data_IF_557327985738
#
_entry.id   IF_557327985738
#
_cell.length_a   1.000
_cell.length_b   1.000
_cell.length_c   1.000
_cell.angle_alpha   90.00
_cell.angle_beta   90.00
_cell.angle_gamma   90.00
#
_symmetry.space_group_name_H-M   'P 1'
#
loop_
_entity.id
_entity.type
_entity.pdbx_description
1 polymer ?
#
# COMPACT_ATOMS: atom_id res chain seq x y z
N UNK A 1 22.58 27.50 -7.06
CA UNK A 1 21.26 27.42 -6.08
C UNK A 1 21.51 25.46 -6.28
N UNK A 2 20.53 24.60 -5.41
CA UNK A 2 20.87 23.05 -5.40
C UNK A 2 20.11 22.78 -6.54
N UNK A 3 20.34 21.75 -7.26
CA UNK A 3 20.12 21.38 -8.57
C UNK A 3 19.19 20.49 -8.15
N UNK A 4 17.26 20.37 -8.50
CA UNK A 4 16.52 19.37 -7.81
C UNK A 4 15.89 19.17 -9.64
N UNK A 5 16.75 18.84 -10.32
CA UNK A 5 16.46 18.19 -11.77
C UNK A 5 16.35 16.75 -11.47
N UNK A 6 15.54 16.07 -12.28
CA UNK A 6 15.63 14.97 -11.94
C UNK A 6 16.80 14.42 -13.58
N UNK A 7 17.34 13.07 -14.20
CA UNK A 7 18.12 12.45 -14.86
C UNK A 7 17.41 12.56 -16.35
N UNK A 8 17.65 13.12 -17.43
CA UNK A 8 17.20 13.39 -18.71
C UNK A 8 17.15 11.99 -19.36
N UNK A 9 16.10 11.97 -19.95
CA UNK A 9 15.78 10.83 -21.07
C UNK A 9 15.76 9.20 -19.79
N UNK A 10 15.66 9.47 -18.64
CA UNK A 10 15.39 8.42 -17.20
C UNK A 10 14.06 8.18 -17.34
N UNK A 11 13.29 7.20 -16.69
CA UNK A 11 12.28 6.69 -16.44
C UNK A 11 11.95 6.44 -15.07
N UNK A 12 10.68 5.96 -14.30
CA UNK A 12 10.62 6.03 -12.75
C UNK A 12 9.64 5.13 -12.89
N UNK A 13 9.54 3.52 -12.40
CA UNK A 13 8.54 2.60 -12.27
C UNK A 13 8.06 2.55 -10.83
N UNK A 14 6.69 2.24 -10.64
CA UNK A 14 5.85 2.26 -9.38
C UNK A 14 4.92 0.85 -9.54
N UNK A 15 5.06 0.33 -8.31
CA UNK A 15 4.19 -1.02 -8.39
C UNK A 15 3.28 -0.63 -7.66
N UNK A 16 2.30 -1.10 -7.92
CA UNK A 16 1.11 -1.81 -6.89
C UNK A 16 0.86 -3.01 -6.26
N UNK A 17 1.03 -3.55 -5.72
CA UNK A 17 0.67 -5.00 -4.80
C UNK A 17 -0.44 -5.54 -4.54
N UNK A 18 -1.91 -4.83 -5.08
CA UNK A 18 -3.09 -5.33 -4.62
C UNK A 18 -3.60 -6.14 -3.80
N UNK A 19 -5.09 -6.31 -3.64
CA UNK A 19 -5.96 -7.68 -2.92
C UNK A 19 -6.01 -8.48 -4.50
N UNK A 20 -6.37 -7.80 -5.37
CA UNK A 20 -7.04 -8.59 -6.50
C UNK A 20 -5.82 -8.26 -7.61
N UNK A 21 -4.58 -7.68 -7.82
CA UNK A 21 -4.06 -7.52 -8.87
C UNK A 21 -2.88 -6.85 -8.56
N UNK A 22 -1.81 -6.90 -9.27
CA UNK A 22 -0.38 -6.64 -9.66
C UNK A 22 -0.79 -5.43 -10.46
N UNK A 23 -0.10 -4.18 -10.26
CA UNK A 23 -0.15 -2.69 -11.31
C UNK A 23 1.53 -2.43 -11.51
N UNK A 24 1.26 -2.01 -12.73
CA UNK A 24 2.52 -1.14 -12.86
C UNK A 24 2.35 0.47 -13.80
N UNK A 25 2.92 1.64 -13.31
CA UNK A 25 3.15 2.88 -13.97
C UNK A 25 4.80 3.27 -14.18
N UNK A 26 4.99 3.64 -15.23
CA UNK A 26 6.40 4.15 -15.29
C UNK A 26 6.20 5.84 -15.92
N UNK A 27 7.21 6.58 -15.33
CA UNK A 27 6.98 7.91 -15.35
C UNK A 27 8.57 8.53 -16.16
N UNK A 28 8.03 9.14 -16.87
CA UNK A 28 9.70 9.78 -17.65
C UNK A 28 9.80 11.17 -16.73
N UNK A 29 11.08 11.63 -17.21
CA UNK A 29 11.80 12.93 -16.19
C UNK A 29 10.69 14.34 -16.02
N UNK A 30 10.08 14.08 -17.00
CA UNK A 30 9.32 14.99 -16.46
C UNK A 30 7.74 14.44 -16.04
N UNK A 31 7.78 13.60 -15.11
CA UNK A 31 6.48 12.91 -14.65
C UNK A 31 5.70 12.57 -15.51
N UNK A 32 5.51 12.48 -16.79
CA UNK A 32 4.22 12.13 -17.70
C UNK A 32 4.48 10.36 -17.75
N UNK A 33 3.73 9.96 -17.74
CA UNK A 33 3.30 8.51 -17.69
C UNK A 33 3.47 8.16 -18.97
N UNK A 34 4.70 7.11 -19.49
CA UNK A 34 4.85 6.39 -20.21
C UNK A 34 4.34 4.80 -20.71
N UNK A 35 3.43 4.16 -19.78
CA UNK A 35 2.89 3.41 -19.82
C UNK A 35 2.60 3.14 -18.59
N UNK A 36 1.38 2.04 -18.75
CA UNK A 36 0.98 1.25 -16.90
C UNK A 36 0.28 0.17 -17.30
N UNK A 37 0.69 -1.02 -17.20
CA UNK A 37 0.19 -2.51 -17.33
C UNK A 37 -0.33 -3.00 -15.94
N UNK A 38 -1.12 -4.08 -16.17
CA UNK A 38 -1.72 -4.44 -14.85
C UNK A 38 -2.35 -6.39 -14.94
N UNK A 39 -1.86 -7.18 -13.76
CA UNK A 39 -1.87 -8.28 -13.88
C UNK A 39 -3.25 -8.55 -12.77
N UNK A 40 -4.04 -9.31 -13.26
CA UNK A 40 -5.49 -9.47 -12.84
C UNK A 40 -5.25 -11.12 -12.28
N UNK A 41 -4.95 -11.30 -10.51
CA UNK A 41 -4.70 -13.07 -10.47
C UNK A 41 -5.96 -13.60 -10.64
N UNK A 42 -6.89 -13.53 -10.51
CA UNK A 42 -7.78 -14.05 -10.85
C UNK A 42 -7.88 -15.15 -11.88
N UNK A 43 -8.24 -13.99 -13.42
CA UNK A 43 -8.09 -14.42 -14.36
C UNK A 43 -6.36 -14.67 -15.43
N UNK A 44 -5.28 -13.99 -14.83
CA UNK A 44 -4.07 -14.29 -15.12
C UNK A 44 -2.98 -15.64 -14.88
N UNK A 45 -3.45 -15.57 -13.30
CA UNK A 45 -3.10 -16.52 -12.73
C UNK A 45 -4.18 -17.74 -11.96
N UNK A 46 -4.92 -18.57 -12.85
CA UNK A 46 -6.25 -19.44 -12.49
C UNK A 46 -5.95 -20.42 -11.86
N UNK A 47 -4.83 -20.86 -12.02
CA UNK A 47 -4.05 -22.10 -11.10
C UNK A 47 -3.96 -21.87 -10.12
N UNK A 48 -3.99 -20.86 -9.07
CA UNK A 48 -4.08 -20.39 -7.90
C UNK A 48 -5.69 -20.60 -7.16
N UNK A 49 -6.51 -20.72 -7.83
CA UNK A 49 -7.98 -20.91 -8.07
C UNK A 49 -8.25 -19.68 -6.89
N UNK A 50 -7.80 -18.62 -7.00
CA UNK A 50 -8.32 -17.64 -5.95
C UNK A 50 -9.68 -16.95 -6.47
N UNK A 51 -10.48 -16.32 -5.92
CA UNK A 51 -11.59 -15.34 -5.66
C UNK A 51 -11.11 -13.91 -5.23
N UNK A 52 -11.67 -13.47 -6.53
CA UNK A 52 -10.78 -11.49 -5.55
C UNK A 52 -9.16 -11.76 -4.93
N UNK A 53 -8.39 -12.64 -5.95
CA UNK A 53 -6.92 -12.83 -5.45
C UNK A 53 -6.48 -13.37 -4.24
N UNK A 54 -7.64 -13.93 -3.43
CA UNK A 54 -7.53 -14.91 -2.27
C UNK A 54 -8.38 -16.35 -1.90
N UNK A 55 -7.91 -16.67 -0.78
CA UNK A 55 -9.01 -17.86 -0.45
C UNK A 55 -9.46 -17.25 1.16
N UNK A 56 -10.74 -17.95 0.97
CA UNK A 56 -11.38 -17.43 2.00
C UNK A 56 -12.22 -18.92 2.99
N UNK A 57 -11.57 -19.09 4.18
CA UNK A 57 -11.33 -20.88 4.47
C UNK A 57 -12.84 -20.65 5.43
N UNK A 58 -13.48 -21.60 5.02
CA UNK A 58 -14.83 -21.61 5.67
C UNK A 58 -14.66 -22.25 7.04
N UNK A 59 -13.64 -22.81 7.70
CA UNK A 59 -13.68 -24.01 8.46
C UNK A 59 -12.93 -22.67 9.38
N UNK A 60 -12.23 -21.82 9.41
CA UNK A 60 -11.47 -20.67 10.40
C UNK A 60 -12.53 -19.33 10.36
N UNK A 61 -13.53 -18.97 10.94
CA UNK A 61 -14.30 -18.01 10.84
C UNK A 61 -13.69 -16.62 10.89
N UNK A 62 -13.59 -15.97 9.82
CA UNK A 62 -13.05 -14.31 9.41
C UNK A 62 -11.68 -15.05 8.69
N UNK A 63 -11.26 -15.92 8.86
CA UNK A 63 -9.56 -16.05 8.01
C UNK A 63 -9.60 -15.98 6.43
N UNK A 64 -8.57 -15.22 5.84
CA UNK A 64 -8.69 -14.50 4.26
C UNK A 64 -7.17 -13.79 4.32
N UNK A 65 -7.03 -15.34 3.09
CA UNK A 65 -5.64 -15.14 2.93
C UNK A 65 -4.97 -15.11 1.26
N UNK A 66 -4.35 -14.99 0.93
CA UNK A 66 -3.37 -14.70 -0.42
C UNK A 66 -2.16 -15.84 -0.46
N UNK A 67 -2.34 -16.62 -1.68
CA UNK A 67 -0.81 -17.51 -1.89
C UNK A 67 0.37 -16.62 -1.86
N UNK A 68 1.60 -16.68 -1.18
CA UNK A 68 3.15 -15.92 -1.58
C UNK A 68 3.50 -15.74 -2.60
N UNK A 69 3.46 -17.12 -3.15
CA UNK A 69 3.97 -17.18 -4.90
C UNK A 69 2.79 -16.74 -5.92
N UNK A 70 1.83 -16.26 -5.93
CA UNK A 70 1.02 -16.02 -6.42
C UNK A 70 1.67 -13.84 -6.73
N UNK A 71 1.97 -13.81 -5.83
CA UNK A 71 2.44 -12.21 -5.71
C UNK A 71 4.12 -12.66 -6.67
N UNK A 72 4.72 -13.52 -6.71
CA UNK A 72 6.19 -13.68 -7.78
C UNK A 72 5.91 -13.73 -8.75
N UNK A 73 5.08 -14.64 -8.84
CA UNK A 73 4.62 -14.91 -10.26
C UNK A 73 3.68 -13.62 -10.91
N UNK A 74 2.92 -13.06 -10.29
CA UNK A 74 2.45 -12.09 -10.79
C UNK A 74 3.76 -10.56 -11.37
N UNK A 75 4.66 -10.77 -10.31
CA UNK A 75 5.42 -9.97 -10.58
C UNK A 75 6.16 -10.57 -12.16
N UNK A 76 6.77 -11.86 -12.21
CA UNK A 76 7.48 -12.40 -13.16
C UNK A 76 6.55 -11.50 -14.65
N UNK A 77 5.38 -12.31 -14.62
CA UNK A 77 4.18 -11.86 -15.51
C UNK A 77 3.90 -10.35 -15.55
N UNK A 78 4.25 -9.88 -15.29
CA UNK A 78 4.21 -7.91 -14.56
C UNK A 78 5.69 -7.02 -15.53
N UNK A 79 6.42 -8.40 -15.48
CA UNK A 79 7.61 -7.55 -16.12
C UNK A 79 7.47 -8.29 -17.21
N UNK A 80 7.35 -9.42 -17.95
CA UNK A 80 7.24 -9.64 -19.21
C UNK A 80 5.79 -8.68 -19.54
N UNK A 81 4.80 -8.23 -19.18
CA UNK A 81 3.69 -7.48 -19.44
C UNK A 81 5.03 -6.36 -19.58
N UNK A 82 5.16 -5.26 -19.04
CA UNK A 82 6.22 -4.54 -18.98
C UNK A 82 7.39 -4.00 -20.24
N UNK A 83 7.56 -5.49 -20.64
CA UNK A 83 9.02 -5.86 -21.50
C UNK A 83 7.89 -5.65 -22.75
N UNK A 84 6.56 -6.27 -23.23
CA UNK A 84 5.52 -6.47 -24.30
C UNK A 84 5.28 -5.02 -24.13
N UNK A 85 4.74 -4.26 -23.24
CA UNK A 85 4.85 -2.86 -23.35
C UNK A 85 5.38 -1.67 -23.60
N UNK A 86 6.57 -2.33 -24.28
CA UNK A 86 7.97 -1.93 -25.24
C UNK A 86 8.56 -0.76 -24.35
N UNK A 87 8.72 -1.06 -22.90
CA UNK A 87 9.26 -0.17 -21.97
C UNK A 87 10.97 -0.63 -22.09
N UNK A 88 11.78 0.56 -22.50
CA UNK A 88 13.50 0.00 -22.11
C UNK A 88 13.90 0.21 -20.61
N UNK A 89 13.95 -0.51 -19.88
CA UNK A 89 14.29 -0.97 -18.82
C UNK A 89 15.88 -0.53 -18.38
N UNK A 90 16.52 -0.17 -19.41
CA UNK A 90 18.12 0.37 -19.13
C UNK A 90 17.62 1.79 -18.86
N UNK A 91 16.71 2.60 -19.16
CA UNK A 91 16.65 3.76 -18.34
C UNK A 91 15.86 3.87 -17.23
N UNK A 92 15.57 2.89 -16.42
CA UNK A 92 14.77 3.01 -15.50
C UNK A 92 15.80 3.77 -14.09
N UNK A 93 16.18 4.44 -13.52
CA UNK A 93 16.72 5.52 -12.65
C UNK A 93 16.23 4.84 -11.46
N UNK A 94 14.97 4.95 -11.41
CA UNK A 94 14.61 4.32 -9.46
C UNK A 94 13.46 3.46 -10.27
N UNK A 95 13.21 2.85 -8.79
CA UNK A 95 11.59 2.00 -9.14
C UNK A 95 11.37 1.99 -7.10
N UNK A 96 9.91 1.77 -7.09
CA UNK A 96 9.56 1.95 -5.76
C UNK A 96 8.11 1.18 -5.64
N UNK A 97 7.39 0.94 -4.80
CA UNK A 97 6.42 0.14 -4.84
C UNK A 97 5.41 0.69 -3.51
N UNK A 98 3.68 0.34 -3.77
CA UNK A 98 2.92 -0.03 -2.92
C UNK A 98 2.89 -1.39 -3.07
N UNK A 99 2.50 -1.78 -1.55
CA UNK A 99 1.56 -2.95 -1.29
C UNK A 99 0.12 -3.00 -0.33
N UNK A 100 -0.88 -3.94 -0.25
CA UNK A 100 -2.04 -3.86 0.34
C UNK A 100 -1.69 -3.97 1.74
N UNK A 101 -2.07 -3.15 2.34
CA UNK A 101 -1.80 -2.74 4.21
C UNK A 101 -1.89 -4.07 4.49
N UNK A 102 -0.70 -4.38 5.87
CA UNK A 102 -0.92 -5.23 6.95
C UNK A 102 -0.53 -6.36 6.80
N UNK A 103 -1.21 -7.03 5.39
CA UNK A 103 -0.61 -8.41 5.04
C UNK A 103 0.85 -9.06 5.20
N UNK A 104 1.72 -9.97 5.77
CA UNK A 104 2.33 -10.40 6.02
C UNK A 104 2.77 -11.37 5.35
N UNK A 105 3.91 -11.61 5.13
CA UNK A 105 5.04 -12.63 4.60
C UNK A 105 5.97 -13.01 5.40
N UNK A 106 6.34 -14.24 5.82
CA UNK A 106 6.98 -14.94 6.83
C UNK A 106 8.28 -16.11 6.05
N UNK A 107 9.23 -15.45 5.96
CA UNK A 107 10.37 -15.97 5.40
C UNK A 107 10.82 -17.40 5.80
N UNK A 108 11.50 -18.17 5.16
CA UNK A 108 11.66 -19.20 5.98
C UNK A 108 13.19 -19.67 6.18
N UNK A 109 13.52 -20.05 7.71
CA UNK A 109 15.23 -19.90 7.56
C UNK A 109 15.86 -20.41 6.17
N UNK A 110 17.02 -19.69 5.78
CA UNK A 110 18.18 -19.89 4.99
C UNK A 110 17.57 -18.98 3.78
N UNK A 111 16.39 -18.34 3.58
CA UNK A 111 15.27 -17.39 2.20
C UNK A 111 16.35 -16.33 1.58
N UNK A 112 16.84 -15.98 2.75
CA UNK A 112 18.47 -14.76 2.45
C UNK A 112 19.14 -15.46 1.04
N UNK A 113 20.04 -16.10 1.55
CA UNK A 113 20.26 -16.76 0.52
C UNK A 113 19.99 -16.80 -0.95
N UNK A 114 18.39 -17.60 -0.88
CA UNK A 114 17.05 -17.76 -1.87
C UNK A 114 17.15 -16.32 -2.83
N UNK A 115 17.25 -15.32 -1.72
CA UNK A 115 17.50 -14.16 -2.29
C UNK A 115 18.56 -13.29 -3.00
N UNK A 116 19.57 -13.92 -2.10
CA UNK A 116 21.29 -13.10 -3.20
C UNK A 116 21.32 -14.41 -4.38
N UNK A 117 21.12 -14.99 -4.27
CA UNK A 117 21.53 -16.14 -5.45
C UNK A 117 20.57 -16.54 -6.41
N UNK A 118 19.66 -15.85 -7.05
CA UNK A 118 18.41 -15.51 -8.27
C UNK A 118 19.70 -15.83 -9.79
N UNK A 119 18.81 -16.57 -10.30
CA UNK A 119 19.37 -17.07 -11.54
C UNK A 119 18.43 -16.36 -12.75
N UNK A 120 19.00 -15.82 -13.22
CA UNK A 120 18.63 -15.11 -14.06
C UNK A 120 18.07 -15.81 -15.13
N UNK A 121 18.25 -17.09 -15.86
CA UNK A 121 17.76 -17.98 -16.81
C UNK A 121 16.46 -18.36 -16.15
N UNK A 122 16.53 -18.45 -15.32
CA UNK A 122 15.22 -19.16 -14.40
C UNK A 122 13.93 -17.85 -14.07
N UNK A 123 12.69 -18.01 -14.36
CA UNK A 123 11.67 -16.88 -13.57
C UNK A 123 11.54 -17.21 -11.96
N UNK A 124 11.45 -15.97 -11.79
CA UNK A 124 11.27 -16.02 -9.88
C UNK A 124 10.61 -16.95 -9.21
N UNK A 125 9.74 -17.20 -9.72
CA UNK A 125 8.34 -17.78 -8.79
C UNK A 125 9.09 -19.24 -8.61
N UNK A 126 9.38 -19.76 -9.61
CA UNK A 126 10.00 -21.57 -9.42
C UNK A 126 11.21 -21.27 -8.48
N UNK A 127 12.26 -20.51 -8.33
CA UNK A 127 13.07 -20.62 -7.25
C UNK A 127 12.45 -20.26 -5.87
N UNK A 128 11.90 -19.66 -5.23
CA UNK A 128 10.75 -19.17 -4.24
C UNK A 128 9.86 -20.33 -3.61
N UNK A 129 9.86 -22.04 -4.40
CA UNK A 129 9.11 -22.63 -3.57
C UNK A 129 9.23 -22.59 -1.84
N UNK A 130 10.58 -22.91 -1.86
CA UNK A 130 11.16 -23.50 -0.13
C UNK A 130 10.99 -21.92 0.88
N UNK A 131 10.93 -20.53 0.40
CA UNK A 131 11.22 -19.82 1.15
C UNK A 131 10.26 -19.64 2.16
N UNK A 132 9.44 -20.06 2.46
CA UNK A 132 8.41 -19.31 3.09
C UNK A 132 7.93 -20.28 3.99
N UNK A 133 7.85 -20.32 5.34
CA UNK A 133 7.62 -21.03 6.74
C UNK A 133 6.03 -21.11 6.73
N UNK A 134 5.40 -19.86 5.95
CA UNK A 134 4.01 -20.57 5.33
C UNK A 134 3.62 -20.06 4.18
N UNK A 135 3.20 -21.20 3.08
CA UNK A 135 2.64 -20.84 2.39
C UNK A 135 1.48 -19.55 1.52
N UNK A 136 0.77 -19.29 2.87
CA UNK A 136 -0.82 -18.39 2.53
C UNK A 136 -0.59 -17.07 3.94
N UNK A 137 -0.23 -16.19 2.92
CA UNK A 137 0.13 -14.64 3.98
C UNK A 137 -1.74 -14.07 4.19
N UNK A 138 -1.52 -14.21 5.60
CA UNK A 138 -2.42 -13.28 5.69
C UNK A 138 -2.26 -11.76 5.32
N UNK A 139 -4.36 -11.09 5.16
CA UNK A 139 -3.75 -9.70 4.24
C UNK A 139 -4.68 -8.98 4.81
N UNK A 140 -5.17 -7.69 4.94
CA UNK A 140 -6.22 -6.54 5.40
C UNK A 140 -7.32 -7.12 5.45
N UNK A 141 -7.89 -8.10 4.69
CA UNK A 141 -8.91 -8.51 5.09
C UNK A 141 -9.54 -9.65 6.14
N UNK A 142 -8.48 -9.93 6.67
CA UNK A 142 -8.78 -11.15 7.58
C UNK A 142 -9.10 -10.62 8.77
N UNK A 143 -10.20 -11.35 9.60
CA UNK A 143 -10.72 -10.88 10.51
C UNK A 143 -10.84 -11.76 12.16
N UNK A 144 -10.00 -12.75 11.69
CA UNK A 144 -9.58 -13.72 12.67
C UNK A 144 -8.95 -13.60 14.04
N UNK A 145 -8.53 -12.73 14.43
CA UNK A 145 -7.60 -12.69 15.61
C UNK A 145 -8.15 -11.86 16.95
N UNK A 146 -9.24 -11.48 16.60
CA UNK A 146 -10.52 -10.62 18.24
C UNK A 146 -9.50 -11.15 19.28
N UNK A 147 -8.67 -11.89 19.49
CA UNK A 147 -8.21 -12.73 21.03
C UNK A 147 -7.13 -11.70 21.39
N UNK A 148 -6.03 -12.02 19.71
CA UNK A 148 -4.93 -11.50 20.03
C UNK A 148 -4.89 -9.91 20.05
N UNK A 149 -5.95 -9.42 19.21
CA UNK A 149 -6.03 -7.82 19.25
C UNK A 149 -6.35 -7.79 21.04
N UNK A 150 -7.72 -7.92 21.91
CA UNK A 150 -7.60 -7.82 23.47
C UNK A 150 -6.63 -8.21 23.97
N UNK A 151 -5.67 -9.03 23.79
CA UNK A 151 -4.09 -9.30 24.11
C UNK A 151 -3.47 -8.02 24.01
N UNK A 152 -3.25 -7.19 23.12
CA UNK A 152 -2.73 -6.60 22.93
C UNK A 152 -3.20 -4.87 23.25
N UNK A 153 -4.33 -5.06 23.16
CA UNK A 153 -5.30 -3.81 23.87
C UNK A 153 -4.63 -3.88 25.43
N UNK A 154 -4.77 -5.00 25.90
CA UNK A 154 -4.55 -5.41 27.31
C UNK A 154 -2.78 -5.33 27.57
N UNK A 155 -1.98 -5.55 27.32
CA UNK A 155 -0.49 -5.58 27.50
C UNK A 155 0.17 -3.60 27.22
N UNK A 156 -0.83 -3.26 26.48
CA UNK A 156 -0.43 -1.65 26.14
C UNK A 156 -1.48 -1.00 27.46
N UNK A 157 -2.11 -1.57 27.96
CA UNK A 157 -2.63 -0.68 29.06
C UNK A 157 -4.50 -0.08 28.80
N UNK A 158 -4.92 -0.45 27.47
CA UNK A 158 -6.36 -0.05 27.17
C UNK A 158 -6.23 -0.13 25.72
N UNK A 159 -7.15 0.34 24.53
CA UNK A 159 -7.49 0.37 23.29
C UNK A 159 -6.92 1.27 23.14
N UNK A 160 -7.23 2.98 24.16
CA UNK A 160 -6.80 4.00 24.12
C UNK A 160 -5.12 4.33 24.01
N UNK A 161 -4.53 3.04 24.77
CA UNK A 161 -2.95 3.69 25.35
C UNK A 161 -2.35 2.93 23.97
N UNK A 162 -2.65 2.22 23.31
CA UNK A 162 -2.80 1.33 22.25
C UNK A 162 -2.47 2.09 20.82
N UNK A 163 -3.76 3.21 20.80
CA UNK A 163 -3.51 3.97 19.79
C UNK A 163 -2.95 5.16 20.29
N UNK A 164 -2.56 5.64 21.31
CA UNK A 164 -1.36 7.00 21.40
C UNK A 164 0.07 6.21 20.97
N UNK A 165 0.40 5.28 21.37
CA UNK A 165 1.88 4.38 20.97
C UNK A 165 1.61 4.78 19.52
N UNK A 166 0.45 3.29 18.96
CA UNK A 166 0.86 3.43 18.00
C UNK A 166 -0.11 4.03 16.70
N UNK A 167 -1.12 5.00 16.43
CA UNK A 167 -1.92 5.45 15.92
C UNK A 167 -3.03 5.12 15.75
N UNK A 168 -3.57 4.10 16.17
CA UNK A 168 -5.06 3.11 16.22
C UNK A 168 -5.25 2.19 17.63
N UNK A 169 -6.23 1.86 17.37
CA UNK A 169 -6.50 0.75 18.77
C UNK A 169 -5.92 -0.94 17.69
N UNK A 170 -6.41 -1.67 18.52
CA UNK A 170 -6.22 -3.42 17.75
C UNK A 170 -7.06 -3.71 16.74
N UNK A 171 -6.55 -3.98 15.52
CA UNK A 171 -7.73 -4.16 15.03
C UNK A 171 -7.34 -5.86 14.45
N UNK A 172 -8.17 -6.65 14.00
CA UNK A 172 -7.53 -7.79 13.33
C UNK A 172 -7.29 -8.35 12.46
N UNK A 173 -7.24 -7.29 11.10
CA UNK A 173 -6.16 -7.23 10.14
C UNK A 173 -4.97 -6.41 10.23
N UNK A 174 -4.42 -6.07 11.74
CA UNK A 174 -3.02 -5.33 11.71
C UNK A 174 -2.18 -6.71 11.97
N UNK A 175 -1.32 -6.14 11.62
CA UNK A 175 -0.05 -7.46 11.54
C UNK A 175 0.60 -7.86 12.79
N UNK A 176 0.57 -7.40 14.18
CA UNK A 176 0.75 -7.44 15.35
C UNK A 176 0.26 -8.68 15.74
N UNK A 177 -1.81 -8.61 15.54
CA UNK A 177 -2.12 -9.59 15.78
C UNK A 177 -2.36 -10.65 14.63
N UNK A 178 -2.07 -10.71 13.77
CA UNK A 178 -1.62 -12.10 13.21
C UNK A 178 -0.82 -12.44 13.19
N UNK A 179 0.51 -11.98 13.32
CA UNK A 179 1.69 -12.43 14.18
C UNK A 179 1.61 -13.29 15.33
N UNK A 180 0.95 -12.68 16.10
CA UNK A 180 0.78 -13.21 17.76
C UNK A 180 -0.12 -14.76 17.47
N UNK A 181 -1.20 -14.41 16.48
CA UNK A 181 -1.84 -15.44 16.26
C UNK A 181 -0.93 -16.86 15.89
N UNK A 182 -0.30 -16.69 14.74
CA UNK A 182 0.78 -17.22 13.94
C UNK A 182 1.57 -18.26 15.41
N UNK A 183 2.53 -17.29 15.78
CA UNK A 183 3.36 -17.71 17.26
C UNK A 183 2.38 -18.34 18.34
N UNK A 184 0.89 -18.25 18.33
CA UNK A 184 0.30 -19.28 19.15
C UNK A 184 -0.31 -20.49 18.88
N UNK A 185 -0.78 -20.69 17.51
CA UNK A 185 -1.14 -21.53 16.58
C UNK A 185 -0.15 -22.59 16.48
N UNK A 186 1.00 -21.86 15.44
CA UNK A 186 1.79 -22.72 14.84
C UNK A 186 3.25 -22.34 15.15
N UNK A 187 3.53 -22.58 16.61
CA UNK A 187 4.79 -21.84 16.78
C UNK A 187 5.76 -22.27 16.05
N UNK A 188 6.15 -23.90 15.64
CA UNK A 188 7.11 -24.63 14.82
C UNK A 188 6.93 -23.66 13.32
N UNK A 189 5.85 -23.04 12.47
CA UNK A 189 6.05 -21.87 11.70
C UNK A 189 6.79 -20.57 11.99
N UNK A 190 6.80 -20.27 13.42
CA UNK A 190 7.22 -18.92 13.58
C UNK A 190 8.93 -19.25 13.98
N UNK A 191 9.02 -20.42 14.93
CA UNK A 191 10.54 -21.04 14.82
C UNK A 191 11.51 -21.02 13.87
N UNK A 192 10.81 -21.62 12.48
CA UNK A 192 11.31 -21.66 10.82
C UNK A 192 11.11 -20.33 10.36
N UNK A 193 10.99 -19.06 11.15
CA UNK A 193 10.93 -17.92 10.12
C UNK A 193 12.01 -16.73 10.74
N UNK A 194 12.81 -17.04 9.51
CA UNK A 194 14.17 -16.18 9.90
C UNK A 194 13.60 -14.17 9.53
N UNK A 195 12.21 -14.18 8.82
CA UNK A 195 12.19 -12.76 8.22
C UNK A 195 10.55 -12.70 8.44
N UNK A 196 10.27 -11.40 8.87
CA UNK A 196 8.77 -11.30 8.57
C UNK A 196 8.39 -9.94 7.99
N UNK A 197 8.27 -9.70 6.74
CA UNK A 197 7.71 -8.45 5.45
C UNK A 197 6.02 -8.13 5.44
N UNK A 198 5.97 -6.83 5.52
CA UNK A 198 4.82 -6.55 4.89
C UNK A 198 4.65 -6.58 3.24
N UNK A 199 3.50 -6.76 2.71
CA UNK A 199 3.56 -6.79 1.57
C UNK A 199 4.62 -5.94 0.68
N UNK A 200 4.43 -4.94 1.15
CA UNK A 200 5.09 -3.62 0.50
C UNK A 200 6.90 -3.81 0.92
N UNK A 201 7.10 -4.46 1.91
CA UNK A 201 9.01 -4.43 1.99
C UNK A 201 9.08 -6.08 1.23
N UNK A 202 7.84 -7.00 1.22
CA UNK A 202 8.26 -8.15 0.51
C UNK A 202 8.23 -8.00 -0.61
N UNK A 203 7.74 -7.07 -1.51
CA UNK A 203 8.06 -6.82 -2.80
C UNK A 203 9.07 -5.74 -3.51
N UNK A 204 9.64 -4.87 -2.45
CA UNK A 204 10.69 -4.33 -2.17
C UNK A 204 12.39 -5.61 -2.25
N UNK A 205 12.40 -6.65 -1.52
CA UNK A 205 13.35 -7.51 -1.11
C UNK A 205 13.06 -8.59 -1.90
N UNK A 206 11.92 -8.84 -3.01
CA UNK A 206 12.44 -9.50 -4.54
C UNK A 206 13.06 -8.50 -5.33
N UNK A 207 13.04 -7.59 -5.66
CA UNK A 207 13.99 -6.54 -6.04
C UNK A 207 15.18 -6.32 -6.37
N UNK A 208 15.63 -6.23 -4.36
CA UNK A 208 17.05 -5.58 -4.53
C UNK A 208 17.76 -7.07 -4.47
N UNK A 209 17.28 -8.31 -4.24
CA UNK A 209 17.59 -9.90 -3.67
C UNK A 209 18.43 -9.78 -2.25
N UNK A 210 17.89 -9.08 -1.46
CA UNK A 210 17.83 -9.21 0.07
C UNK A 210 16.93 -8.53 0.48
N UNK A 211 17.01 -8.37 1.99
CA UNK A 211 15.86 -8.26 3.36
C UNK A 211 15.60 -6.34 3.41
N UNK A 212 14.56 -5.94 2.58
CA UNK A 212 14.24 -4.78 2.37
C UNK A 212 13.28 -4.29 4.33
N UNK A 213 14.13 -3.06 4.82
CA UNK A 213 12.87 -2.76 6.00
C UNK A 213 11.83 -2.87 5.60
N UNK A 214 10.90 -2.40 6.57
CA UNK A 214 9.47 -1.79 6.10
C UNK A 214 9.64 -0.12 6.57
N UNK A 215 8.79 0.03 6.17
CA UNK A 215 9.09 1.82 6.11
C UNK A 215 8.28 1.95 6.81
N UNK A 216 8.16 3.41 7.98
CA UNK A 216 7.96 4.30 8.70
C UNK A 216 6.01 4.42 8.63
N UNK A 217 6.06 4.35 7.43
CA UNK A 217 4.25 4.39 6.64
C UNK A 217 3.47 3.35 6.92
N UNK A 218 3.82 1.80 6.43
CA UNK A 218 3.50 0.86 6.49
C UNK A 218 3.63 0.08 7.54
N UNK A 219 4.78 0.45 8.67
CA UNK A 219 5.06 -0.18 9.91
C UNK A 219 4.14 0.10 11.00
N UNK A 220 3.54 1.72 10.37
CA UNK A 220 1.93 2.21 11.64
C UNK A 220 1.22 1.27 11.54
N UNK A 221 0.55 0.47 10.32
CA UNK A 221 -0.35 -0.31 10.22
C UNK A 221 0.06 -1.77 11.01
N UNK A 222 0.95 -2.07 12.03
CA UNK A 222 1.08 -2.82 12.35
C UNK A 222 0.68 -3.17 13.88
N UNK A 223 0.11 -2.19 14.66
CA UNK A 223 0.51 -2.40 16.50
C UNK A 223 1.37 -2.30 17.00
N UNK A 224 2.37 -2.17 16.36
CA UNK A 224 4.06 -2.57 17.14
C UNK A 224 4.83 -1.23 16.76
N UNK A 225 4.72 0.25 16.13
CA UNK A 225 5.67 0.88 16.22
C UNK A 225 5.15 2.26 16.86
N UNK A 226 5.93 3.21 17.92
CA UNK A 226 5.75 4.02 18.23
C UNK A 226 5.87 4.91 17.05
N UNK A 227 4.28 5.82 16.88
CA UNK A 227 4.36 6.62 15.36
C UNK A 227 5.12 7.73 15.94
N UNK A 228 5.64 8.45 17.16
CA UNK A 228 6.03 9.62 17.95
C UNK A 228 7.51 9.61 17.88
N UNK A 229 8.35 8.20 18.23
CA UNK A 229 9.30 7.72 18.09
C UNK A 229 9.96 7.23 16.79
N UNK A 230 9.28 6.81 15.41
CA UNK A 230 9.39 6.09 14.63
C UNK A 230 10.35 5.00 14.93
N UNK A 231 10.46 4.21 16.14
CA UNK A 231 10.91 3.40 16.65
C UNK A 231 9.99 2.07 16.33
N UNK A 232 10.20 0.65 16.59
CA UNK A 232 9.56 -0.51 17.59
C UNK A 232 8.99 -0.20 18.93
N UNK A 233 7.88 -0.34 19.62
CA UNK A 233 7.95 -0.43 21.12
C UNK A 233 7.84 -1.74 21.33
N UNK A 234 9.17 -1.73 22.19
CA UNK A 234 9.70 -2.76 22.48
C UNK A 234 8.38 -3.54 23.25
N UNK A 235 8.03 -2.85 24.23
CA UNK A 235 6.27 -3.83 24.86
C UNK A 235 5.72 -4.31 24.14
N UNK A 236 5.32 -3.78 23.19
CA UNK A 236 4.47 -4.45 21.83
C UNK A 236 5.23 -5.48 21.03
N UNK A 237 6.40 -5.69 20.52
CA UNK A 237 6.90 -6.88 20.11
C UNK A 237 6.71 -7.53 21.53
N UNK A 238 7.26 -7.33 22.59
CA UNK A 238 7.47 -8.44 23.57
C UNK A 238 5.77 -9.08 24.09
N UNK A 239 4.95 -8.19 23.78
CA UNK A 239 3.50 -8.76 23.94
C UNK A 239 2.95 -9.44 22.72
N UNK A 240 3.92 -9.30 21.71
CA UNK A 240 3.24 -9.70 20.02
C UNK A 240 3.75 -11.51 20.22
N UNK A 241 5.18 -11.47 19.83
CA UNK A 241 5.94 -12.98 19.79
C UNK A 241 7.37 -12.51 20.74
N UNK A 242 8.39 -13.79 20.82
CA UNK A 242 8.99 -13.84 21.25
C UNK A 242 10.70 -13.46 19.87
N UNK A 243 11.50 -12.23 20.20
CA UNK A 243 12.56 -12.16 19.36
C UNK A 243 11.92 -11.59 17.68
N UNK A 244 11.27 -10.66 17.90
CA UNK A 244 10.64 -10.30 16.53
C UNK A 244 11.13 -8.90 16.43
N UNK A 245 11.45 -8.22 17.23
CA UNK A 245 12.82 -7.37 16.57
C UNK A 245 13.54 -7.69 15.78
N UNK A 246 14.26 -9.22 15.61
CA UNK A 246 15.37 -9.78 15.25
C UNK A 246 14.46 -10.04 13.66
N UNK A 247 13.23 -10.38 13.53
CA UNK A 247 12.48 -10.73 12.40
C UNK A 247 12.07 -10.08 11.84
N UNK A 248 11.79 -8.59 12.28
CA UNK A 248 11.29 -7.45 11.53
C UNK A 248 12.57 -6.46 10.86
N UNK A 249 13.56 -6.28 11.78
CA UNK A 249 14.92 -5.51 12.02
C UNK A 249 14.13 -4.47 11.63
N UNK A 250 15.26 -3.28 11.14
CA UNK A 250 15.21 -1.49 11.82
C UNK A 250 13.79 -1.37 10.63
N UNK A 251 13.17 -0.54 11.29
CA UNK A 251 12.66 0.48 10.39
C UNK A 251 13.06 2.11 9.69
N UNK A 252 12.76 1.72 8.40
CA UNK A 252 13.72 3.36 7.75
C UNK A 252 12.47 3.99 6.96
N UNK A 253 12.94 5.30 7.05
CA UNK A 253 11.85 6.80 6.66
C UNK A 253 11.54 6.17 4.78
N UNK A 254 10.22 6.88 5.07
CA UNK A 254 9.35 6.41 3.24
C UNK A 254 10.41 6.72 1.97
N UNK A 255 11.30 7.40 2.14
CA UNK A 255 12.35 8.13 1.01
C UNK A 255 13.74 7.39 1.22
N UNK A 256 13.94 6.49 2.24
CA UNK A 256 15.19 5.86 1.87
C UNK A 256 15.26 4.98 1.08
N UNK A 257 16.44 4.75 0.18
CA UNK A 257 17.11 3.74 -0.52
C UNK A 257 17.16 2.12 0.06
N UNK A 258 16.59 1.22 -0.34
CA UNK A 258 16.16 -0.01 0.12
C UNK A 258 17.16 -1.09 -0.14
N UNK A 259 18.52 -0.81 -1.52
CA UNK A 259 19.77 -1.50 -1.55
C UNK A 259 18.96 -0.92 -3.75
N UNK A 260 20.52 -1.44 -4.20
CA UNK A 260 20.45 -1.67 -5.21
C UNK A 260 19.21 -2.58 -5.93
N UNK A 261 19.31 -2.65 -7.54
CA UNK A 261 18.35 -4.05 -7.99
C UNK A 261 18.87 -4.87 -8.59
N UNK A 262 18.19 -6.36 -8.02
CA UNK A 262 18.96 -7.54 -7.91
C UNK A 262 20.05 -7.54 -8.99
N UNK A 263 20.98 -8.27 -10.00
CA UNK A 263 21.98 -8.62 -10.80
C UNK A 263 21.02 -9.08 -11.59
N UNK A 264 19.67 -10.41 -11.22
CA UNK A 264 18.74 -11.04 -11.67
C UNK A 264 18.16 -10.39 -12.83
N UNK A 265 17.55 -8.58 -12.73
CA UNK A 265 16.78 -8.27 -13.45
C UNK A 265 17.39 -7.59 -14.67
N UNK A 266 18.50 -7.07 -14.50
CA UNK A 266 19.70 -6.29 -15.02
C UNK A 266 19.68 -7.95 -16.26
N UNK A 267 20.39 -8.34 -16.01
CA UNK A 267 20.58 -9.57 -17.02
C UNK A 267 19.49 -10.30 -17.64
N UNK A 268 18.00 -10.52 -17.23
CA UNK A 268 16.81 -10.90 -17.87
C UNK A 268 16.27 -9.52 -18.56
N UNK A 269 16.02 -8.45 -18.14
CA UNK A 269 14.95 -7.68 -18.92
C UNK A 269 14.78 -6.53 -19.99
N UNK A 270 16.36 -6.35 -20.35
CA UNK A 270 16.42 -5.34 -21.30
C UNK A 270 16.30 -5.70 -22.62
N UNK A 271 15.57 -6.27 -23.46
CA UNK A 271 14.73 -6.65 -24.86
C UNK A 271 13.77 -6.97 -25.32
N UNK A 272 12.49 -6.04 -25.92
CA UNK A 272 11.77 -6.06 -26.39
C UNK A 272 10.19 -6.51 -26.48
N UNK A 273 9.10 -6.60 -27.06
CA UNK A 273 8.20 -5.27 -27.59
C UNK A 273 6.97 -5.06 -28.27
N UNK A 274 5.75 -5.45 -27.59
CA UNK A 274 4.35 -5.18 -28.25
C UNK A 274 3.56 -5.43 -27.25
N UNK A 275 1.54 -4.89 -27.22
CA UNK A 275 1.27 -3.93 -26.21
C UNK A 275 -0.50 -4.30 -25.59
N UNK A 276 -1.33 -3.42 -25.30
CA UNK A 276 -2.47 -3.34 -24.47
C UNK A 276 -3.79 -2.75 -24.61
N UNK A 277 -4.89 -2.78 -24.03
CA UNK A 277 -5.49 -2.25 -22.64
C UNK A 277 -6.87 -2.63 -23.05
N UNK A 278 -8.14 -2.10 -21.83
CA UNK A 278 -9.57 -2.77 -21.51
C UNK A 278 -10.52 -0.83 -20.80
N UNK A 279 -11.61 -1.11 -20.45
CA UNK A 279 -13.09 -2.40 -20.58
C UNK A 279 -14.26 -1.04 -20.77
N UNK A 280 -14.93 -1.23 -19.44
CA UNK A 280 -16.53 -0.76 -19.50
C UNK A 280 -18.02 -0.14 -18.62
N UNK A 281 -18.66 -0.27 -18.20
CA UNK A 281 -20.30 0.70 -17.93
C UNK A 281 -20.30 0.31 -15.73
N UNK A 282 -21.80 0.89 -15.29
CA UNK A 282 -21.35 1.57 -14.10
C UNK A 282 -23.44 1.80 -13.52
N UNK A 283 -23.35 2.14 -12.08
CA UNK A 283 -23.96 2.84 -11.25
C UNK A 283 -24.19 2.58 -9.46
N UNK A 284 -24.07 3.03 -8.57
CA UNK A 284 -24.22 3.24 -7.26
C UNK A 284 -23.97 4.52 -6.47
N UNK A 285 -23.92 5.07 -6.47
CA UNK A 285 -23.06 6.04 -5.49
C UNK A 285 -23.15 6.91 -4.36
N UNK A 286 -24.38 7.38 -4.21
CA UNK A 286 -24.21 8.98 -3.12
C UNK A 286 -24.25 8.95 -1.61
N UNK A 287 -24.95 7.66 -0.96
CA UNK A 287 -24.86 7.52 0.38
C UNK A 287 -23.56 7.46 1.45
N UNK A 288 -22.35 7.79 0.15
CA UNK A 288 -20.66 7.62 0.98
C UNK A 288 -19.74 8.99 1.94
N UNK A 289 -20.46 9.85 1.03
CA UNK A 289 -19.40 10.77 1.47
C UNK A 289 -20.10 11.94 2.89
N UNK A 290 -21.49 11.32 2.99
CA UNK A 290 -21.67 11.90 4.39
C UNK A 290 -20.96 11.56 5.47
N UNK A 291 -20.87 9.89 5.27
CA UNK A 291 -19.88 9.73 6.49
C UNK A 291 -18.48 10.08 6.81
N UNK A 292 -17.82 10.15 5.14
CA UNK A 292 -16.54 10.47 5.11
C UNK A 292 -16.15 11.94 6.11
N UNK A 293 -17.25 12.34 5.75
CA UNK A 293 -17.04 14.16 6.29
C UNK A 293 -17.14 14.01 7.86
N UNK A 294 -18.15 12.89 8.47
CA UNK A 294 -18.27 12.96 9.95
C UNK A 294 -17.33 12.50 10.41
N UNK A 295 -16.38 11.62 9.85
CA UNK A 295 -15.19 10.98 10.79
C UNK A 295 -13.88 11.46 10.42
N UNK A 296 -13.83 12.19 9.12
CA UNK A 296 -12.28 13.17 9.19
C UNK A 296 -12.81 14.89 10.47
N UNK A 297 -13.74 15.15 10.29
CA UNK A 297 -14.15 16.21 11.78
C UNK A 297 -13.90 15.87 13.29
N UNK A 298 -14.50 14.14 13.14
CA UNK A 298 -14.26 13.63 14.94
C UNK A 298 -12.70 13.34 14.92
N UNK A 299 -11.60 12.58 14.02
CA UNK A 299 -10.19 13.01 14.11
C UNK A 299 -9.26 14.49 14.37
N UNK A 300 -10.33 15.66 14.22
CA UNK A 300 -9.45 16.73 14.76
C UNK A 300 -9.23 17.52 12.99
N UNK A 301 -9.41 16.61 11.99
CA UNK A 301 -9.14 17.15 10.97
C UNK A 301 -9.86 18.83 10.45
N UNK A 302 -8.80 19.43 10.27
CA UNK A 302 -9.38 21.08 9.17
C UNK A 302 -10.42 21.03 8.43
N UNK A 303 -11.28 22.01 8.41
CA UNK A 303 -11.78 22.06 6.93
C UNK A 303 -10.45 22.06 5.84
N UNK A 304 -11.08 20.97 4.82
CA UNK A 304 -10.15 20.87 3.88
C UNK A 304 -9.83 22.22 3.06
N UNK A 305 -9.28 22.58 2.62
CA UNK A 305 -8.92 23.68 1.61
C UNK A 305 -8.86 23.29 0.12
N UNK A 306 -9.15 22.12 -0.34
CA UNK A 306 -8.79 21.10 -1.73
C UNK A 306 -9.37 19.87 -1.08
N UNK A 307 -10.54 19.25 -2.02
CA UNK A 307 -9.95 17.86 -1.94
C UNK A 307 -9.89 17.05 -3.46
N UNK A 308 -9.30 16.19 -3.24
CA UNK A 308 -8.60 15.53 -4.25
C UNK A 308 -9.55 14.45 -4.80
N UNK A 309 -10.50 14.17 -5.86
CA UNK A 309 -11.54 12.87 -5.92
C UNK A 309 -10.49 12.04 -7.23
N UNK A 310 -10.66 10.64 -6.52
CA UNK A 310 -9.69 9.77 -7.87
C UNK A 310 -10.87 8.38 -7.81
N UNK A 311 -10.74 7.50 -8.84
CA UNK A 311 -11.01 6.46 -9.12
C UNK A 311 -12.87 6.47 -10.20
N UNK A 312 -13.43 5.56 -10.50
CA UNK A 312 -14.20 5.77 -11.07
C UNK A 312 -15.65 6.36 -10.66
N UNK A 313 -15.86 6.65 -9.40
CA UNK A 313 -16.85 7.73 -9.05
C UNK A 313 -16.03 8.87 -9.50
N UNK A 314 -14.63 9.52 -9.52
CA UNK A 314 -14.75 10.90 -9.47
C UNK A 314 -14.76 11.31 -11.48
N UNK A 315 -15.00 10.57 -12.57
CA UNK A 315 -15.56 11.04 -14.04
C UNK A 315 -16.74 11.49 -13.51
N UNK A 316 -17.62 11.64 -12.79
CA UNK A 316 -19.07 12.40 -12.75
C UNK A 316 -19.27 13.74 -12.10
N UNK A 317 -19.48 14.62 -13.39
CA UNK A 317 -20.00 15.88 -12.42
C UNK A 317 -20.55 15.99 -11.01
N UNK A 318 -21.95 15.72 -10.89
CA UNK A 318 -22.79 15.41 -10.48
C UNK A 318 -22.51 14.87 -9.12
N UNK A 319 -21.37 13.97 -8.42
CA UNK A 319 -20.66 13.69 -7.91
C UNK A 319 -20.17 14.50 -6.93
N UNK A 320 -19.21 14.69 -7.78
CA UNK A 320 -18.10 15.94 -7.66
C UNK A 320 -19.00 17.29 -6.77
N UNK A 321 -19.61 17.54 -7.61
CA UNK A 321 -20.52 18.60 -7.12
C UNK A 321 -21.68 18.79 -5.65
N UNK A 322 -21.66 17.38 -5.46
CA UNK A 322 -22.40 17.02 -4.17
C UNK A 322 -21.07 16.92 -2.93
N UNK A 323 -19.94 15.90 -3.19
CA UNK A 323 -19.00 16.77 -2.54
C UNK A 323 -18.43 17.91 -2.22
N UNK A 324 -18.61 19.01 -3.38
CA UNK A 324 -18.14 20.50 -3.11
C UNK A 324 -19.12 20.93 -2.28
N UNK A 325 -20.24 20.37 -1.94
CA UNK A 325 -21.61 21.12 -1.42
C UNK A 325 -21.47 20.00 -0.04
N UNK A 326 -21.08 19.32 0.29
CA UNK A 326 -21.00 18.80 1.60
C UNK A 326 -19.79 18.57 2.52
N UNK A 327 -18.76 19.32 1.50
CA UNK A 327 -17.18 19.11 2.47
C UNK A 327 -17.01 21.17 2.16
N UNK A 328 -17.79 21.63 1.54
CA UNK A 328 -17.77 23.41 1.26
C UNK A 328 -15.94 23.35 0.66
N UNK A 329 -15.84 23.27 -0.13
CA UNK A 329 -14.32 23.21 -0.70
C UNK A 329 -14.30 22.97 -2.07
N UNK A 330 -12.98 23.32 -2.79
CA UNK A 330 -13.08 23.23 -4.30
C UNK A 330 -12.44 21.51 -4.22
N UNK A 331 -13.44 21.03 -5.12
CA UNK A 331 -13.28 19.45 -5.99
C UNK A 331 -12.47 19.60 -6.91
N UNK A 332 -10.97 18.86 -6.66
CA UNK A 332 -10.25 18.60 -8.19
C UNK A 332 -10.13 16.99 -8.76
N UNK A 333 -9.98 16.35 -9.65
CA UNK A 333 -10.09 15.82 -10.41
C UNK A 333 -8.31 15.31 -11.04
N UNK A 334 -8.03 13.91 -10.79
CA UNK A 334 -7.27 13.37 -11.37
C UNK A 334 -7.71 11.99 -12.54
N UNK A 335 -7.33 12.76 -13.43
CA UNK A 335 -8.01 11.64 -14.26
C UNK A 335 -7.06 10.11 -15.03
N UNK A 336 -7.18 9.86 -13.47
CA UNK A 336 -6.38 8.27 -13.47
C UNK A 336 -7.04 7.52 -11.98
N UNK A 337 -7.13 6.31 -11.86
CA UNK A 337 -7.59 5.07 -11.37
C UNK A 337 -6.47 5.01 -10.44
N UNK A 338 -4.75 5.37 -10.91
CA UNK A 338 -3.67 4.38 -10.54
C UNK A 338 -3.18 5.57 -9.50
N UNK A 339 -3.52 5.81 -8.33
CA UNK A 339 -2.89 6.96 -7.70
C UNK A 339 -1.72 6.11 -7.00
N UNK A 340 -1.82 4.84 -6.55
CA UNK A 340 -0.72 4.35 -5.74
C UNK A 340 0.58 3.79 -6.34
N UNK A 341 0.09 3.33 -8.11
CA UNK A 341 1.49 2.87 -8.65
C UNK A 341 2.15 4.00 -9.03
N UNK A 342 1.56 5.18 -9.30
CA UNK A 342 1.46 6.60 -9.98
C UNK A 342 2.77 7.25 -8.63
N UNK A 343 1.96 7.42 -7.01
CA UNK A 343 2.40 7.60 -6.19
C UNK A 343 4.36 7.07 -6.20
N UNK A 344 4.08 5.89 -6.36
CA UNK A 344 5.12 4.90 -6.15
C UNK A 344 6.44 5.34 -7.08
N UNK A 345 5.98 5.45 -8.32
CA UNK A 345 7.00 6.28 -9.63
C UNK A 345 7.35 7.42 -8.80
N UNK A 346 6.64 8.24 -8.41
CA UNK A 346 7.01 9.57 -7.44
C UNK A 346 7.53 9.81 -6.77
N UNK A 347 7.47 8.54 -5.62
CA UNK A 347 8.22 7.82 -4.83
C UNK A 347 9.74 7.93 -5.26
N UNK A 348 9.53 7.10 -6.38
CA UNK A 348 10.96 6.23 -6.36
C UNK A 348 11.88 7.79 -7.14
N UNK A 349 11.30 8.55 -7.96
CA UNK A 349 12.34 9.96 -8.45
C UNK A 349 12.58 10.69 -7.20
N UNK A 350 11.77 11.08 -6.27
CA UNK A 350 12.10 11.69 -5.24
C UNK A 350 13.06 10.76 -4.23
N UNK A 351 13.11 9.54 -4.12
CA UNK A 351 13.92 9.27 -3.44
C UNK A 351 15.49 9.39 -3.93
N UNK A 352 15.46 9.02 -5.04
CA UNK A 352 16.76 9.05 -6.32
C UNK A 352 16.74 10.64 -5.96
N UNK A 353 16.49 11.80 -6.03
CA UNK A 353 16.24 12.96 -5.72
C UNK A 353 17.01 13.28 -3.99
N UNK A 354 16.73 12.62 -3.45
CA UNK A 354 17.22 12.65 -2.00
C UNK A 354 18.26 12.44 -1.57
N UNK A 355 18.78 11.07 -2.40
CA UNK A 355 20.28 10.11 -2.38
C UNK A 355 21.37 11.15 -3.19
N UNK A 356 20.66 11.88 -4.01
CA UNK A 356 21.73 12.52 -4.99
C UNK A 356 22.05 14.10 -4.10
N UNK A 357 20.89 14.22 -3.50
CA UNK A 357 21.53 15.59 -2.31
C UNK A 357 21.71 15.31 -1.07
N UNK A 358 21.69 13.95 -0.69
CA UNK A 358 22.73 13.51 0.67
C UNK A 358 21.34 14.22 1.76
N UNK A 359 20.42 14.16 1.55
CA UNK A 359 19.17 14.94 2.32
C UNK A 359 17.83 15.25 1.91
N UNK A 360 16.79 15.11 2.94
CA UNK A 360 15.60 15.28 2.42
C UNK A 360 15.11 16.73 1.53
N UNK A 361 14.66 15.95 0.13
CA UNK A 361 13.90 17.30 -0.54
C UNK A 361 12.48 17.55 -0.54
N UNK A 362 11.65 18.37 -0.45
CA UNK A 362 10.49 18.63 -0.54
C UNK A 362 10.14 18.27 -2.01
N UNK A 363 8.63 17.56 -2.00
CA UNK A 363 8.65 16.60 -3.20
C UNK A 363 8.09 17.44 -4.14
N UNK A 364 6.99 18.99 -3.83
CA UNK A 364 6.61 19.64 -4.19
C UNK A 364 7.60 20.17 -5.30
N UNK A 365 9.08 20.30 -4.65
CA UNK A 365 10.39 20.79 -5.49
C UNK A 365 10.34 20.18 -6.98
N UNK A 366 10.22 18.91 -6.91
CA UNK A 366 9.90 18.94 -8.80
C UNK A 366 9.06 19.10 -9.30
N UNK A 367 7.70 19.57 -8.98
CA UNK A 367 6.92 20.19 -10.00
C UNK A 367 6.34 21.54 -9.62
N UNK A 368 6.51 21.93 -8.97
CA UNK A 368 6.40 23.47 -8.25
C UNK A 368 5.53 24.43 -9.33
N UNK A 369 6.61 24.80 -10.11
CA UNK A 369 6.72 25.58 -11.06
C UNK A 369 6.34 24.81 -12.94
N UNK A 370 6.13 23.77 -12.63
CA UNK A 370 5.54 22.93 -13.90
C UNK A 370 4.01 21.77 -13.66
N UNK A 371 3.69 22.14 -12.84
CA UNK A 371 2.33 21.00 -12.04
C UNK A 371 1.88 20.64 -13.39
N UNK A 372 1.33 21.63 -13.99
CA UNK A 372 0.18 21.55 -15.03
C UNK A 372 0.69 20.97 -16.45
N UNK A 373 1.89 20.88 -16.17
CA UNK A 373 3.18 20.03 -17.11
C UNK A 373 3.01 18.25 -16.98
N UNK A 374 2.83 18.00 -15.74
CA UNK A 374 2.91 16.95 -15.53
C UNK A 374 1.33 15.81 -15.24
N UNK A 375 2.09 14.44 -14.91
CA UNK A 375 0.97 13.22 -14.93
C UNK A 375 0.29 14.06 -13.49
N UNK A 376 0.77 14.83 -12.46
CA UNK A 376 0.00 15.22 -10.90
C UNK A 376 -1.27 16.14 -11.67
N UNK A 377 -0.82 16.85 -12.59
CA UNK A 377 -1.64 18.11 -12.65
C UNK A 377 -3.51 17.83 -12.54
N UNK A 378 -3.72 17.94 -11.65
CA UNK A 378 -5.10 18.23 -10.57
C UNK A 378 -5.57 19.26 -11.62
N UNK A 379 -6.94 18.79 -11.92
CA UNK A 379 -8.23 19.54 -12.48
C UNK A 379 -9.17 20.08 -11.58
N UNK A 380 -9.60 21.32 -11.55
CA UNK A 380 -10.38 21.95 -10.98
C UNK A 380 -11.88 21.54 -11.39
N UNK A 381 -12.49 20.88 -10.92
CA UNK A 381 -13.24 19.79 -11.62
C UNK A 381 -14.98 20.57 -10.71
N UNK A 382 -15.19 20.65 -9.21
CA UNK A 382 -16.38 20.99 -8.96
C UNK A 382 -15.67 22.44 -7.44
N UNK A 383 -16.40 23.52 -8.36
CA UNK A 383 -16.01 25.02 -6.75
C UNK A 383 -16.38 24.26 -5.29
N UNK A 384 -16.53 25.26 -4.61
CA UNK A 384 -16.81 24.88 -3.37
C UNK A 384 -18.83 25.79 -3.46
N UNK A 385 -19.26 24.40 -3.06
CA UNK A 385 -21.01 24.76 -2.69
C UNK A 385 -20.69 26.30 -2.24
N UNK A 386 -22.16 26.00 -2.49
CA UNK A 386 -23.49 27.70 -1.67
C UNK A 386 -23.23 27.83 -0.66
N UNK A 387 -22.35 28.67 0.18
CA UNK A 387 -22.30 28.32 1.75
C UNK A 387 -23.66 28.32 2.66
N UNK A 388 -24.68 28.32 2.28
CA UNK A 388 -26.42 27.98 2.69
C UNK A 388 -26.17 26.44 2.67
N UNK A 389 -25.42 25.78 1.62
CA UNK A 389 -26.22 24.34 1.08
C UNK A 389 -24.66 23.67 1.70
N UNK A 390 -23.66 24.40 1.90
CA UNK A 390 -22.65 23.48 3.52
C UNK A 390 -23.40 23.68 4.42
N UNK A 391 -24.02 24.62 4.92
CA UNK A 391 -24.35 24.75 6.17
C UNK A 391 -25.88 23.86 6.57
N UNK A 392 -26.56 23.76 5.43
CA UNK A 392 -27.66 22.71 5.34
C UNK A 392 -27.14 21.18 5.63
N UNK A 393 -26.23 21.07 5.00
CA UNK A 393 -25.16 19.59 5.26
C UNK A 393 -24.17 19.16 6.72
N UNK A 394 -24.02 20.74 7.23
CA UNK A 394 -23.67 20.25 8.48
C UNK A 394 -24.75 20.28 9.69
N UNK A 395 -26.15 20.44 8.96
CA UNK A 395 -26.69 19.73 9.83
C UNK A 395 -27.31 18.70 9.98
N UNK A 396 -27.49 18.38 8.37
CA UNK A 396 -27.58 16.61 7.62
C UNK A 396 -27.00 15.98 8.57
N UNK A 397 -25.38 16.25 8.43
CA UNK A 397 -24.30 15.89 8.87
C UNK A 397 -24.10 15.38 10.62
N UNK A 398 -25.10 15.98 11.37
CA UNK A 398 -24.88 16.20 12.75
C UNK A 398 -26.29 15.20 12.75
N UNK A 399 -27.04 15.22 12.16
CA UNK A 399 -28.37 14.59 12.51
C UNK A 399 -27.97 12.97 12.04
N UNK A 400 -26.92 12.88 10.91
CA UNK A 400 -26.61 11.34 10.54
C UNK A 400 -25.75 10.63 11.69
N UNK A 401 -24.75 12.17 12.19
CA UNK A 401 -23.74 11.21 13.66
C UNK A 401 -25.22 10.50 14.91
N UNK A 402 -25.53 11.28 14.65
CA UNK A 402 -27.03 11.34 15.78
C UNK A 402 -27.85 9.62 15.76
N UNK A 403 -28.18 9.22 14.42
CA UNK A 403 -28.75 8.21 13.82
C UNK A 403 -27.64 7.04 14.10
N UNK A 404 -26.31 7.55 13.61
CA UNK A 404 -25.28 6.32 13.70
C UNK A 404 -24.80 5.98 14.87
N UNK A 405 -24.59 7.05 15.97
CA UNK A 405 -24.74 6.58 17.58
C UNK A 405 -25.40 5.98 18.11
N UNK A 406 -26.85 6.46 17.77
CA UNK A 406 -27.73 5.75 17.87
C UNK A 406 -27.69 3.89 17.87
N UNK A 407 -27.76 3.97 16.67
CA UNK A 407 -27.35 2.54 15.92
C UNK A 407 -25.65 1.82 16.44
N UNK A 408 -24.86 2.22 16.94
CA UNK A 408 -23.69 1.86 17.97
C UNK A 408 -24.52 1.73 19.05
N UNK A 409 -24.65 2.57 19.80
CA UNK A 409 -25.07 1.71 21.57
C UNK A 409 -26.95 0.86 21.14
N UNK A 410 -27.48 0.88 20.02
CA UNK A 410 -28.59 -0.49 20.00
C UNK A 410 -27.66 -1.74 19.52
N UNK A 411 -26.60 -1.64 18.50
CA UNK A 411 -25.37 -2.86 18.32
C UNK A 411 -24.71 -3.78 18.87
N UNK A 412 -24.38 -2.73 20.08
CA UNK A 412 -23.57 -2.83 20.97
C UNK A 412 -21.94 -3.14 20.87
N UNK A 413 -21.71 -1.99 19.64
CA UNK A 413 -20.10 -1.96 19.12
C UNK A 413 -19.59 -0.98 19.46
N UNK A 414 -18.94 -0.86 20.61
CA UNK A 414 -17.35 0.29 21.49
C UNK A 414 -16.48 -0.54 21.81
#
# INVERSE_FOLDING_TARGET
>A
MADFSLPQDSYFLGFDSSTQSLKATVLDYKLNIVTSELVHFDTDLPHYKTKDGVYRDPSVNGRIVSPTLMWIEALDLMLDRLLNSKLDFGKIAAISGSGQQHGSVYWKNGSSSILASLDPKKQLVGQFHDAFSIGESPIWMDSSTTSQCRELEKAAGGPLELSQITGSRAHERYTGPQIKKIFQEQPEVYQNTERISLVSSFMASLLIGGYACIDETDGAGMNLMDIKQRVWCNRMLEATAPELDKKLGTLAPAHAVAGFIAPYFVQRFVTFWLLSTIMQVRALVEGQFLSMRAHAERFGMPSPKRIIATGGASTNQSILSSIASIFGCDIYTVQRPDSASLGAALRAAHGWLCNKNGTFVPISSMYKDKLENTSLGCKLAAKAGDQQLVSKYGLLMKKRMEIENRLVEKLGRC
#
